data_IF_372493130480
#
_entry.id   IF_372493130480
#
_cell.length_a   1.000
_cell.length_b   1.000
_cell.length_c   1.000
_cell.angle_alpha   90.00
_cell.angle_beta   90.00
_cell.angle_gamma   90.00
#
_symmetry.space_group_name_H-M   'P 1'
#
loop_
_entity.id
_entity.type
_entity.pdbx_description
1 polymer ?
#
# COMPACT_ATOMS: atom_id res chain seq x y z
N UNK A 1 10.11 -16.71 18.07
CA UNK A 1 9.22 -17.07 17.24
C UNK A 1 8.86 -16.08 16.37
N UNK A 2 9.22 -15.75 15.28
CA UNK A 2 8.85 -14.70 14.26
C UNK A 2 7.04 -14.89 14.17
N UNK A 3 6.25 -14.27 14.37
CA UNK A 3 4.78 -14.49 14.04
C UNK A 3 4.93 -14.10 13.12
N UNK A 4 3.78 -14.67 12.31
CA UNK A 4 3.25 -14.14 10.40
C UNK A 4 2.99 -12.71 10.92
N UNK A 5 3.89 -12.11 10.02
CA UNK A 5 3.73 -10.54 9.69
C UNK A 5 2.72 -10.14 8.61
N UNK A 6 2.02 -9.58 9.44
CA UNK A 6 0.54 -8.91 9.10
C UNK A 6 1.09 -7.25 8.21
N UNK A 7 0.70 -7.64 7.17
CA UNK A 7 0.86 -6.84 5.80
C UNK A 7 -1.00 -6.22 5.57
N UNK A 8 -0.71 -4.69 5.17
CA UNK A 8 -1.72 -4.35 4.80
C UNK A 8 -1.57 -4.44 3.44
N UNK A 9 -2.28 -5.07 2.56
CA UNK A 9 -2.47 -4.80 0.99
C UNK A 9 -3.52 -3.88 0.12
N UNK A 10 -3.15 -2.84 -0.17
CA UNK A 10 -3.74 -1.95 -0.62
C UNK A 10 -3.29 -1.77 -2.61
N UNK A 11 -4.85 -2.59 -2.66
CA UNK A 11 -4.83 -3.16 -4.36
C UNK A 11 -5.98 -2.88 -4.99
N UNK A 12 -5.92 -2.37 -6.18
CA UNK A 12 -7.62 -2.03 -6.97
C UNK A 12 -7.24 -1.74 -8.36
N UNK A 13 -8.48 -2.40 -8.83
CA UNK A 13 -8.19 -2.42 -10.62
C UNK A 13 -8.45 -3.41 -10.94
N UNK A 14 -8.70 -3.05 -12.34
CA UNK A 14 -9.10 -4.64 -12.92
C UNK A 14 -8.52 -4.87 -14.28
N UNK A 15 -7.44 -3.76 -15.01
CA UNK A 15 -6.72 -3.07 -15.96
C UNK A 15 -5.64 -3.24 -15.71
N UNK A 16 -5.01 -2.53 -14.33
CA UNK A 16 -4.11 -1.84 -13.70
C UNK A 16 -4.33 -1.86 -12.37
N UNK A 17 -3.77 -3.21 -11.64
CA UNK A 17 -3.08 -4.24 -12.21
C UNK A 17 -3.62 -5.50 -12.79
N UNK A 18 -3.49 -6.00 -13.52
CA UNK A 18 -3.97 -7.65 -14.14
C UNK A 18 -4.48 -8.00 -12.89
N UNK A 19 -5.59 -8.77 -13.16
CA UNK A 19 -6.13 -9.61 -11.92
C UNK A 19 -4.85 -10.77 -11.65
N UNK A 20 -4.06 -11.56 -12.94
CA UNK A 20 -3.15 -12.52 -12.51
C UNK A 20 -2.27 -12.19 -11.89
N UNK A 21 -1.77 -10.91 -12.00
CA UNK A 21 -0.73 -10.27 -11.27
C UNK A 21 -0.44 -10.47 -10.30
N UNK A 22 -2.40 -9.75 -9.66
CA UNK A 22 -2.78 -9.42 -8.34
C UNK A 22 -2.72 -10.77 -7.50
N UNK A 23 -3.06 -11.86 -8.27
CA UNK A 23 -2.82 -13.23 -7.36
C UNK A 23 -1.55 -13.36 -7.20
N UNK A 24 -0.70 -13.77 -8.49
CA UNK A 24 1.05 -13.52 -7.94
C UNK A 24 1.58 -13.19 -7.08
N UNK A 25 1.10 -11.87 -6.97
CA UNK A 25 1.50 -11.39 -5.54
C UNK A 25 1.19 -11.39 -4.55
N UNK A 26 -0.54 -12.19 -4.37
CA UNK A 26 -0.70 -12.51 -3.18
C UNK A 26 -0.20 -14.21 -2.68
N UNK A 27 0.32 -14.94 -3.73
CA UNK A 27 0.98 -16.11 -3.70
C UNK A 27 2.61 -16.10 -3.36
N UNK A 28 2.90 -14.61 -3.70
CA UNK A 28 4.33 -14.24 -2.89
C UNK A 28 4.45 -13.48 -1.56
N UNK A 29 3.13 -13.08 -1.18
CA UNK A 29 2.99 -12.72 0.05
C UNK A 29 2.01 -13.67 1.07
N UNK A 30 2.47 -15.01 1.00
CA UNK A 30 1.48 -16.36 1.36
C UNK A 30 1.87 -16.77 2.69
N UNK A 31 3.23 -16.26 3.00
CA UNK A 31 3.92 -16.42 4.42
C UNK A 31 3.31 -15.06 5.39
N UNK A 32 2.91 -14.11 4.77
CA UNK A 32 2.00 -13.23 5.79
C UNK A 32 0.66 -13.31 6.21
N UNK A 33 0.47 -12.42 7.15
CA UNK A 33 -1.30 -12.09 7.30
C UNK A 33 -1.69 -11.07 6.81
N UNK A 34 -2.42 -11.36 5.38
CA UNK A 34 -3.28 -10.28 4.46
C UNK A 34 -4.48 -9.99 4.52
N UNK A 35 -4.35 -7.95 5.58
CA UNK A 35 -5.52 -7.77 5.14
C UNK A 35 -5.73 -6.59 3.72
N UNK A 36 -6.91 -6.91 3.16
CA UNK A 36 -7.01 -6.38 1.77
C UNK A 36 -7.67 -5.16 1.98
N UNK A 37 -7.38 -3.73 1.32
CA UNK A 37 -8.08 -2.75 1.06
C UNK A 37 -8.01 -2.41 -0.27
N UNK A 38 -9.27 -1.67 -0.78
CA UNK A 38 -8.93 -1.25 -2.57
C UNK A 38 -8.72 0.26 -2.36
N UNK A 39 -8.43 0.94 -1.77
CA UNK A 39 -7.42 2.74 -1.77
C UNK A 39 -7.07 3.37 -0.60
N UNK A 40 -5.95 4.44 -0.88
CA UNK A 40 -5.01 4.46 0.46
C UNK A 40 -5.92 5.42 1.56
N UNK A 41 -7.35 5.53 1.19
CA UNK A 41 -8.26 6.51 2.55
C UNK A 41 -8.78 4.91 3.39
N UNK A 42 -8.38 3.69 3.10
CA UNK A 42 -8.88 2.68 4.04
C UNK A 42 -7.46 3.31 5.60
N UNK A 43 -6.44 3.89 5.49
CA UNK A 43 -5.41 3.56 6.21
C UNK A 43 -6.53 4.75 7.54
N UNK A 44 -7.38 5.26 7.46
CA UNK A 44 -8.27 5.66 8.55
C UNK A 44 -9.07 5.00 9.29
N UNK A 45 -9.07 3.48 8.19
CA UNK A 45 -10.34 2.54 9.32
C UNK A 45 -9.12 1.63 9.75
N UNK A 46 -7.87 1.75 10.09
CA UNK A 46 -7.19 0.83 10.44
C UNK A 46 -6.09 1.54 11.48
N UNK A 47 -5.54 0.51 12.54
CA UNK A 47 -4.80 0.55 13.63
C UNK A 47 -3.26 0.75 13.11
N UNK A 48 -2.58 1.50 12.34
CA UNK A 48 -1.45 1.31 11.33
C UNK A 48 -0.28 0.40 11.75
N UNK A 49 0.00 0.58 13.55
CA UNK A 49 0.82 -0.17 14.57
C UNK A 49 0.90 -1.71 14.46
N UNK A 50 -0.74 -1.80 13.67
CA UNK A 50 -0.59 -3.80 14.15
C UNK A 50 -0.25 -4.04 12.88
N UNK A 51 0.42 -3.59 11.73
CA UNK A 51 0.92 -3.75 10.12
C UNK A 51 2.50 -3.57 10.23
N UNK A 52 3.36 -4.64 9.53
CA UNK A 52 4.56 -4.47 9.75
C UNK A 52 4.67 -3.88 8.04
N UNK A 53 3.94 -3.84 7.07
CA UNK A 53 4.50 -3.53 5.96
C UNK A 53 2.81 -3.11 5.06
N UNK A 54 2.84 -1.76 4.52
CA UNK A 54 1.96 -1.52 3.57
C UNK A 54 2.38 -2.20 2.16
N UNK A 55 1.70 -2.74 1.28
CA UNK A 55 1.98 -3.48 0.12
C UNK A 55 0.68 -2.05 -1.19
N UNK A 56 1.31 -1.40 -1.65
CA UNK A 56 0.52 -0.37 -2.50
C UNK A 56 0.97 -1.23 -4.23
N UNK A 57 -0.26 -1.84 -4.83
CA UNK A 57 -0.13 -2.24 -6.00
C UNK A 57 -1.74 -1.77 -6.56
N UNK A 58 -1.56 -0.18 -7.03
CA UNK A 58 -2.61 0.40 -7.67
C UNK A 58 -2.46 1.78 -9.04
N UNK A 59 -3.79 2.26 -9.47
CA UNK A 59 -3.22 2.89 -10.55
C UNK A 59 -4.38 3.78 -10.81
N UNK A 60 -4.08 5.20 -11.12
CA UNK A 60 -5.09 6.46 -10.83
C UNK A 60 -5.73 6.34 -9.67
N UNK A 61 -5.48 6.14 -8.79
CA UNK A 61 -6.21 6.65 -7.78
C UNK A 61 -5.64 8.10 -6.73
N UNK A 62 -6.89 8.51 -6.75
CA UNK A 62 -6.47 9.42 -5.78
C UNK A 62 -6.54 9.47 -4.08
N UNK A 63 -5.49 10.16 -3.48
CA UNK A 63 -5.89 9.61 -1.86
C UNK A 63 -6.50 11.07 -1.39
N UNK A 64 -6.67 11.32 0.14
CA UNK A 64 -6.73 12.05 0.69
C UNK A 64 -5.58 12.72 1.43
N UNK A 65 -5.09 13.68 1.74
CA UNK A 65 -4.09 14.64 1.97
C UNK A 65 -3.82 14.05 3.29
N UNK A 66 -4.90 13.73 4.13
CA UNK A 66 -4.77 13.01 5.52
C UNK A 66 -4.51 11.22 5.19
N UNK A 67 -4.59 10.85 4.31
CA UNK A 67 -4.41 9.35 3.66
C UNK A 67 -2.80 9.56 3.88
N UNK A 68 -2.50 10.29 2.72
CA UNK A 68 -1.25 10.57 2.50
C UNK A 68 -0.23 10.80 3.39
N UNK A 69 -0.50 11.86 4.91
CA UNK A 69 0.27 11.75 6.09
C UNK A 69 0.02 10.75 7.08
N UNK A 70 -1.11 10.08 7.28
CA UNK A 70 -0.67 8.87 7.55
C UNK A 70 0.34 7.94 6.95
N UNK A 71 0.33 7.48 5.86
CA UNK A 71 1.50 6.79 4.94
C UNK A 71 2.64 7.48 5.20
N UNK A 72 2.74 8.41 5.02
CA UNK A 72 4.70 9.08 5.29
C UNK A 72 4.72 9.04 7.24
N UNK A 73 3.70 9.18 7.98
CA UNK A 73 4.03 9.04 9.15
C UNK A 73 4.49 7.86 10.12
N UNK A 74 3.82 6.36 8.88
CA UNK A 74 4.10 5.44 9.32
C UNK A 74 5.48 4.70 8.86
N UNK A 75 5.81 5.07 7.33
CA UNK A 75 7.13 4.76 7.01
C UNK A 75 8.29 5.82 7.96
N UNK A 76 8.23 7.12 8.39
CA UNK A 76 9.15 7.17 9.24
C UNK A 76 9.21 6.67 10.43
N UNK A 77 8.14 6.16 11.15
CA UNK A 77 7.88 5.67 12.17
C UNK A 77 8.16 4.56 11.62
N UNK A 78 8.96 3.47 11.21
CA UNK A 78 10.07 2.72 10.46
C UNK A 78 9.43 1.26 9.71
N UNK A 79 7.77 1.36 9.48
CA UNK A 79 6.73 1.02 8.72
C UNK A 79 7.70 0.40 7.46
N UNK A 80 7.26 -0.96 6.91
CA UNK A 80 7.97 -1.68 5.30
C UNK A 80 6.85 -0.51 4.67
N UNK A 81 7.56 -0.28 3.08
CA UNK A 81 6.56 0.45 2.60
C UNK A 81 6.88 -0.40 0.91
N UNK A 82 6.41 -0.56 0.27
CA UNK A 82 6.27 -1.83 -0.85
C UNK A 82 5.58 -1.12 -2.22
N UNK A 83 5.74 -0.79 -2.67
CA UNK A 83 5.09 0.54 -3.86
C UNK A 83 5.68 -0.30 -5.50
N UNK A 84 4.33 -0.97 -5.88
CA UNK A 84 4.87 -1.63 -7.05
C UNK A 84 3.85 -1.34 -8.43
N UNK A 85 5.27 -1.18 -9.18
CA UNK A 85 4.49 -0.47 -10.70
C UNK A 85 4.22 0.85 -10.76
N UNK A 86 2.81 0.80 -10.93
CA UNK A 86 2.46 2.41 -11.64
C UNK A 86 1.77 3.09 -9.58
N UNK A 87 2.22 2.39 -9.27
CA UNK A 87 1.47 3.42 -7.34
C UNK A 87 2.30 4.42 -7.34
N UNK A 88 3.45 4.87 -7.88
CA UNK A 88 4.06 5.94 -7.59
C UNK A 88 3.63 7.01 -8.70
N UNK A 89 3.07 6.88 -10.22
CA UNK A 89 2.14 7.44 -11.03
C UNK A 89 0.66 7.86 -10.46
N UNK A 90 0.17 7.12 -9.08
CA UNK A 90 -0.95 7.75 -8.52
C UNK A 90 -0.90 9.22 -8.26
N UNK A 91 0.33 9.53 -7.81
CA UNK A 91 0.70 10.43 -6.97
C UNK A 91 1.22 11.71 -7.61
N UNK A 92 1.35 11.94 -9.19
CA UNK A 92 2.02 12.87 -9.80
C UNK A 92 1.52 13.93 -9.42
N UNK A 93 0.48 14.50 -8.83
CA UNK A 93 0.38 16.05 -8.74
C UNK A 93 0.92 16.17 -6.67
N UNK A 94 1.26 15.37 -6.51
CA UNK A 94 2.14 15.91 -5.39
C UNK A 94 3.48 16.12 -5.65
N UNK A 95 4.15 17.33 -5.59
CA UNK A 95 5.37 17.39 -6.07
C UNK A 95 6.52 17.14 -4.89
N UNK A 96 5.79 16.52 -3.75
CA UNK A 96 6.49 16.19 -2.86
C UNK A 96 7.38 14.73 -3.16
N UNK A 97 6.83 13.77 -3.74
CA UNK A 97 7.19 12.45 -4.35
C UNK A 97 7.79 12.76 -5.36
N UNK A 98 8.11 13.62 -5.89
CA UNK A 98 9.05 13.92 -7.10
C UNK A 98 10.00 15.33 -7.14
N UNK A 99 10.21 15.61 -5.98
CA UNK A 99 11.40 16.89 -5.89
C UNK A 99 12.52 15.73 -5.27
N UNK A 100 13.67 15.60 -6.53
CA UNK A 100 14.87 14.81 -6.01
C UNK A 100 15.86 16.38 -6.06
#
# INVERSE_FOLDING_TARGET
>A
MSGAQSVLLISDGLIHPHVAARWFLRQALSGASLTHARSLNALHQHQLEAFQAIVLYMHHQSADPDAIALLDAFVQQGGGLLAIHSASASFKAQSEYYAI
#
